data_IF_942107016277
#
_entry.id   IF_942107016277
#
_cell.length_a   1.000
_cell.length_b   1.000
_cell.length_c   1.000
_cell.angle_alpha   90.00
_cell.angle_beta   90.00
_cell.angle_gamma   90.00
#
_symmetry.space_group_name_H-M   'P 1'
#
loop_
_entity.id
_entity.type
_entity.pdbx_description
1 polymer ?
#
# COMPACT_ATOMS: atom_id res chain seq x y z
N UNK A 1 6.32 -9.35 20.01
CA UNK A 1 4.93 -9.98 19.27
C UNK A 1 5.37 -9.37 17.74
N UNK A 2 5.88 -10.32 17.05
CA UNK A 2 5.78 -9.77 15.68
C UNK A 2 4.48 -10.88 15.09
N UNK A 3 3.01 -9.78 15.04
CA UNK A 3 1.64 -10.44 14.61
C UNK A 3 1.79 -11.20 13.50
N UNK A 4 1.58 -12.01 12.90
CA UNK A 4 1.17 -12.80 11.61
C UNK A 4 0.21 -11.68 10.84
N UNK A 5 0.32 -11.20 10.20
CA UNK A 5 -0.32 -10.03 9.24
C UNK A 5 -1.27 -11.22 8.69
N UNK A 6 -1.19 -12.31 8.06
CA UNK A 6 -2.03 -12.97 7.58
C UNK A 6 -3.01 -13.75 7.97
N UNK A 7 -4.46 -13.38 7.44
CA UNK A 7 -5.36 -14.17 8.57
C UNK A 7 -5.50 -15.49 7.83
N UNK A 8 -5.34 -16.48 8.63
CA UNK A 8 -5.21 -18.19 8.71
C UNK A 8 -6.69 -18.83 7.70
N UNK A 9 -6.65 -19.44 7.33
CA UNK A 9 -7.63 -20.42 6.57
C UNK A 9 -8.63 -20.81 7.74
N UNK A 10 -7.89 -21.13 8.85
CA UNK A 10 -8.79 -21.57 9.92
C UNK A 10 -9.83 -20.05 10.51
N UNK A 11 -9.13 -18.86 11.03
CA UNK A 11 -9.58 -17.16 10.97
C UNK A 11 -10.69 -16.78 10.32
N UNK A 12 -10.17 -16.87 8.80
CA UNK A 12 -10.89 -17.15 7.63
C UNK A 12 -12.51 -17.51 7.81
N UNK A 13 -12.14 -18.75 7.82
CA UNK A 13 -13.17 -19.75 8.51
C UNK A 13 -14.35 -19.05 9.81
N UNK A 14 -13.55 -19.13 10.40
CA UNK A 14 -14.15 -18.38 11.99
C UNK A 14 -15.41 -17.32 11.70
N UNK A 15 -14.46 -16.01 10.64
CA UNK A 15 -15.05 -15.22 10.29
C UNK A 15 -16.73 -15.21 9.27
N UNK A 16 -16.33 -16.07 8.68
CA UNK A 16 -17.47 -16.66 7.89
C UNK A 16 -18.62 -17.25 8.55
N UNK A 17 -18.50 -18.01 9.28
CA UNK A 17 -19.06 -18.74 10.52
C UNK A 17 -20.14 -17.61 11.25
N UNK A 18 -19.11 -16.93 12.06
CA UNK A 18 -19.83 -15.59 13.07
C UNK A 18 -20.31 -14.90 12.24
N UNK A 19 -20.29 -14.49 10.56
CA UNK A 19 -20.67 -13.30 9.55
C UNK A 19 -22.38 -14.41 9.72
N UNK A 20 -22.20 -15.41 9.10
CA UNK A 20 -23.14 -15.96 8.66
C UNK A 20 -24.58 -16.42 9.67
N UNK A 21 -23.54 -16.78 11.13
CA UNK A 21 -24.78 -16.73 12.28
C UNK A 21 -25.66 -15.19 12.39
N UNK A 22 -24.47 -14.45 12.12
CA UNK A 22 -25.22 -13.08 12.50
C UNK A 22 -26.06 -12.75 11.27
N UNK A 23 -26.08 -12.95 10.23
CA UNK A 23 -27.34 -12.65 9.28
C UNK A 23 -28.45 -13.89 9.38
N UNK A 24 -28.33 -15.00 9.85
CA UNK A 24 -28.95 -15.52 10.53
C UNK A 24 -29.79 -14.68 12.09
N UNK A 25 -29.42 -14.52 13.14
CA UNK A 25 -30.05 -13.74 13.62
C UNK A 25 -30.50 -12.45 13.35
N UNK A 26 -30.26 -12.14 12.78
CA UNK A 26 -30.66 -10.79 12.35
C UNK A 26 -32.37 -10.79 11.72
N UNK A 27 -32.61 -11.68 10.81
CA UNK A 27 -33.65 -12.25 10.44
C UNK A 27 -34.26 -13.59 11.76
N UNK A 28 -34.14 -13.28 13.17
CA UNK A 28 -34.37 -13.82 14.16
C UNK A 28 -34.70 -15.71 13.87
N UNK A 29 -33.88 -16.38 13.05
CA UNK A 29 -33.09 -17.36 12.78
C UNK A 29 -34.55 -18.27 12.09
N UNK A 30 -35.87 -17.28 11.83
CA UNK A 30 -37.07 -17.85 11.43
C UNK A 30 -36.81 -17.28 9.68
N UNK A 31 -37.15 -18.41 8.73
CA UNK A 31 -37.26 -18.34 7.20
C UNK A 31 -35.52 -18.06 6.23
N UNK A 32 -34.83 -18.55 6.27
CA UNK A 32 -33.73 -18.17 5.47
C UNK A 32 -33.21 -20.06 5.15
N UNK A 33 -32.25 -19.66 4.35
CA UNK A 33 -31.58 -21.02 4.41
C UNK A 33 -30.03 -20.58 4.82
N UNK A 34 -29.62 -21.44 5.56
CA UNK A 34 -28.15 -21.47 5.97
C UNK A 34 -26.97 -21.57 4.73
N UNK A 35 -27.07 -22.27 4.05
CA UNK A 35 -26.36 -22.16 2.61
C UNK A 35 -26.22 -20.77 1.89
N UNK A 36 -27.40 -20.14 2.09
CA UNK A 36 -27.65 -18.86 1.08
C UNK A 36 -26.78 -17.77 2.22
N UNK A 37 -26.90 -17.88 3.76
CA UNK A 37 -26.39 -17.35 4.34
C UNK A 37 -24.50 -17.53 4.62
N UNK A 38 -24.10 -18.97 4.28
CA UNK A 38 -22.90 -18.74 4.56
C UNK A 38 -22.50 -18.07 3.09
N UNK A 39 -22.88 -18.31 2.20
CA UNK A 39 -21.93 -18.07 0.61
C UNK A 39 -22.23 -16.55 0.93
N UNK A 40 -23.59 -15.77 1.67
CA UNK A 40 -23.27 -14.33 1.60
C UNK A 40 -22.12 -13.89 2.73
N UNK A 41 -21.90 -14.77 3.75
CA UNK A 41 -20.79 -13.92 5.08
C UNK A 41 -19.66 -14.68 4.13
N UNK A 42 -19.99 -15.33 3.41
CA UNK A 42 -17.95 -15.83 2.42
C UNK A 42 -17.45 -14.57 1.84
N UNK A 43 -19.38 -13.78 0.79
CA UNK A 43 -18.85 -12.53 0.34
C UNK A 43 -18.02 -11.24 0.66
N UNK A 44 -18.99 -11.36 2.03
CA UNK A 44 -18.76 -10.27 2.99
C UNK A 44 -16.85 -10.12 3.12
N UNK A 45 -17.07 -11.18 4.30
CA UNK A 45 -15.35 -11.54 4.78
C UNK A 45 -14.31 -11.28 3.89
N UNK A 46 -14.52 -11.82 2.62
CA UNK A 46 -13.79 -11.65 1.64
C UNK A 46 -13.60 -10.54 1.38
N UNK A 47 -15.08 -9.51 0.93
CA UNK A 47 -14.27 -8.08 0.57
C UNK A 47 -13.72 -7.40 1.74
N UNK A 48 -14.01 -7.58 3.11
CA UNK A 48 -13.24 -7.12 4.42
C UNK A 48 -11.70 -7.28 4.28
N UNK A 49 -11.43 -8.43 3.96
CA UNK A 49 -10.45 -8.99 3.94
C UNK A 49 -9.48 -7.97 2.59
N UNK A 50 -10.10 -8.37 1.95
CA UNK A 50 -9.99 -7.30 0.77
C UNK A 50 -9.14 -6.05 0.59
N UNK A 51 -10.57 -5.42 1.19
CA UNK A 51 -10.14 -3.90 1.88
C UNK A 51 -8.97 -4.00 2.88
N UNK A 52 -9.09 -4.40 3.70
CA UNK A 52 -8.12 -4.36 4.27
C UNK A 52 -6.86 -4.56 4.66
N UNK A 53 -6.27 -5.65 3.17
CA UNK A 53 -5.16 -5.59 2.75
C UNK A 53 -4.49 -4.25 1.92
N UNK A 54 -5.75 -4.32 0.86
CA UNK A 54 -5.32 -2.60 0.44
C UNK A 54 -5.00 -1.36 1.05
N UNK A 55 -5.97 -1.40 2.37
CA UNK A 55 -5.41 0.02 3.21
C UNK A 55 -4.00 -0.37 4.06
N UNK A 56 -3.69 -1.64 4.36
CA UNK A 56 -2.36 -1.72 5.02
C UNK A 56 -1.56 -1.38 4.17
N UNK A 57 -1.52 -2.24 2.76
CA UNK A 57 -0.27 -1.66 1.81
C UNK A 57 -0.50 -0.19 1.48
N UNK A 58 -1.32 0.46 1.23
CA UNK A 58 -1.55 1.91 1.09
C UNK A 58 -0.70 2.56 1.98
N UNK A 59 -1.13 2.49 3.51
CA UNK A 59 -0.09 3.14 4.59
C UNK A 59 1.07 2.62 4.28
N UNK A 60 1.65 1.48 4.40
CA UNK A 60 2.88 1.19 4.09
C UNK A 60 3.51 2.27 3.21
N UNK A 61 3.16 2.20 1.82
CA UNK A 61 3.45 2.92 0.79
C UNK A 61 3.58 4.14 1.36
N UNK A 62 3.21 4.86 1.66
CA UNK A 62 2.85 6.20 2.62
C UNK A 62 3.92 6.14 3.24
N UNK A 63 4.18 5.45 4.40
CA UNK A 63 5.04 5.80 5.09
C UNK A 63 6.36 5.58 4.41
N UNK A 64 6.30 4.37 3.10
CA UNK A 64 7.64 4.43 2.84
C UNK A 64 7.92 6.04 1.51
N UNK A 65 6.83 6.47 1.16
CA UNK A 65 7.25 8.23 0.77
C UNK A 65 7.03 8.86 1.87
N UNK A 66 6.70 8.90 2.92
CA UNK A 66 7.52 10.35 3.78
C UNK A 66 8.90 9.91 4.34
N UNK A 67 9.14 8.41 4.02
CA UNK A 67 10.53 8.53 4.57
C UNK A 67 11.27 9.02 3.15
N UNK A 68 11.23 8.44 2.39
CA UNK A 68 11.75 8.73 0.85
C UNK A 68 11.73 10.62 0.41
N UNK A 69 10.85 11.58 1.24
CA UNK A 69 10.93 12.63 1.37
C UNK A 69 12.29 13.54 2.54
N UNK A 70 12.25 12.59 3.34
CA UNK A 70 12.95 13.06 4.17
C UNK A 70 14.55 12.42 3.80
N UNK A 71 14.49 11.48 2.71
CA UNK A 71 15.93 11.24 2.54
C UNK A 71 16.27 12.05 1.28
N UNK A 72 15.16 12.34 0.75
CA UNK A 72 15.08 12.83 -0.69
C UNK A 72 15.88 14.70 -0.37
N UNK A 73 15.13 14.98 0.94
CA UNK A 73 15.48 16.31 1.44
C UNK A 73 17.12 16.53 1.77
N UNK A 74 17.56 15.42 2.41
CA UNK A 74 18.99 15.27 3.35
C UNK A 74 20.11 15.12 1.65
N UNK A 75 19.68 14.66 0.83
CA UNK A 75 20.27 14.38 -0.71
C UNK A 75 20.41 15.87 -1.12
N UNK A 76 19.54 16.31 -1.65
CA UNK A 76 19.34 17.81 -2.21
C UNK A 76 20.35 18.69 -1.17
N UNK A 77 20.52 18.99 0.08
CA UNK A 77 21.31 19.42 0.92
C UNK A 77 23.12 19.16 0.76
N UNK A 78 23.09 17.66 0.74
CA UNK A 78 24.59 17.25 0.32
C UNK A 78 24.64 17.52 -1.16
N UNK A 79 23.77 17.28 -2.35
CA UNK A 79 24.44 17.84 -3.59
C UNK A 79 24.54 19.19 -3.93
N UNK A 80 23.66 20.22 -3.10
CA UNK A 80 23.87 21.38 -3.22
C UNK A 80 25.05 22.27 -2.37
N UNK A 81 25.95 21.13 -1.94
CA UNK A 81 27.39 21.66 -1.49
C UNK A 81 28.43 20.84 -2.01
N UNK A 82 28.14 20.54 -3.36
CA UNK A 82 29.32 19.68 -4.19
C UNK A 82 29.56 20.88 -5.21
N UNK A 83 30.89 20.12 -5.95
CA UNK A 83 31.03 21.40 -6.71
C UNK A 83 30.02 20.89 -7.91
N UNK A 84 30.39 22.62 -8.74
CA UNK A 84 29.16 22.99 -10.24
C UNK A 84 28.79 21.65 -10.97
N UNK A 85 30.02 21.02 -10.95
CA UNK A 85 30.28 20.13 -12.39
C UNK A 85 29.23 18.63 -11.28
N UNK A 86 29.94 18.23 -10.55
CA UNK A 86 29.08 16.85 -9.86
C UNK A 86 27.92 17.51 -9.10
N UNK A 87 27.90 18.57 -9.14
CA UNK A 87 26.01 18.75 -8.79
C UNK A 87 24.96 18.88 -10.06
N UNK A 88 25.81 19.63 -11.16
CA UNK A 88 25.10 19.08 -12.41
C UNK A 88 24.32 17.77 -12.67
N UNK A 89 25.22 17.03 -12.37
CA UNK A 89 24.93 15.53 -13.03
C UNK A 89 23.67 14.75 -11.84
N UNK A 90 24.17 15.13 -10.82
CA UNK A 90 23.57 14.73 -9.70
C UNK A 90 21.78 15.31 -9.49
N UNK A 91 21.83 16.49 -10.00
CA UNK A 91 20.65 17.65 -10.20
C UNK A 91 19.70 16.55 -11.22
N UNK A 92 19.83 15.77 -11.76
CA UNK A 92 19.17 15.44 -12.76
C UNK A 92 18.73 14.40 -12.27
N UNK A 93 19.23 13.03 -11.61
CA UNK A 93 18.91 12.35 -10.81
C UNK A 93 18.18 12.70 -9.46
N UNK A 94 17.93 13.82 -9.01
CA UNK A 94 16.94 14.60 -7.68
C UNK A 94 15.77 14.95 -8.20
N UNK A 95 15.49 15.28 -9.72
CA UNK A 95 14.42 15.99 -10.06
C UNK A 95 13.39 14.48 -10.29
N UNK A 96 14.25 13.74 -11.41
CA UNK A 96 14.00 11.79 -11.27
C UNK A 96 13.13 11.67 -10.18
N UNK A 97 13.96 11.62 -8.77
CA UNK A 97 13.56 11.26 -7.57
C UNK A 97 12.18 11.89 -7.34
N UNK A 98 11.80 13.19 -7.43
CA UNK A 98 10.82 14.20 -6.91
C UNK A 98 10.11 13.77 -8.05
N UNK A 99 9.90 13.22 -8.83
CA UNK A 99 8.43 13.20 -10.22
C UNK A 99 8.14 11.73 -9.96
N UNK A 100 8.77 10.92 -9.72
CA UNK A 100 8.67 9.60 -8.89
C UNK A 100 8.04 9.78 -7.44
N UNK A 101 8.60 10.30 -6.86
CA UNK A 101 7.64 10.70 -5.57
C UNK A 101 5.99 10.98 -5.56
N UNK A 102 6.03 12.35 -6.81
CA UNK A 102 4.70 12.76 -6.65
C UNK A 102 3.39 12.21 -7.41
N UNK A 103 4.89 10.87 -8.17
CA UNK A 103 3.54 10.16 -9.51
C UNK A 103 2.88 9.27 -8.37
N UNK A 104 4.28 8.30 -6.93
CA UNK A 104 3.70 7.69 -6.40
C UNK A 104 2.82 8.19 -5.28
N UNK A 105 2.92 9.31 -4.89
CA UNK A 105 1.87 10.00 -3.85
C UNK A 105 0.17 10.46 -4.99
N UNK A 106 0.35 10.85 -6.00
CA UNK A 106 -0.90 11.19 -7.11
C UNK A 106 -1.90 9.15 -6.88
N UNK A 107 -1.08 7.99 -7.00
CA UNK A 107 -1.63 7.12 -7.15
C UNK A 107 -2.04 6.09 -5.98
N UNK A 108 -0.97 7.07 -4.82
CA UNK A 108 -1.68 6.62 -3.40
C UNK A 108 -3.75 7.41 -3.09
N UNK A 109 -3.26 8.54 -3.76
CA UNK A 109 -4.57 9.29 -3.15
C UNK A 109 -6.05 8.57 -4.44
N UNK A 110 -5.38 8.27 -5.27
CA UNK A 110 -6.04 7.29 -6.04
C UNK A 110 -6.78 6.07 -5.47
N UNK A 111 -6.20 5.29 -4.84
CA UNK A 111 -6.15 4.14 -4.03
C UNK A 111 -6.96 4.27 -2.89
N UNK A 112 -6.69 5.87 -2.40
CA UNK A 112 -7.79 5.96 -0.98
C UNK A 112 -9.11 6.44 -1.80
N UNK A 113 -9.28 7.41 -2.38
CA UNK A 113 -10.47 7.51 -3.20
C UNK A 113 -11.28 6.43 -3.60
N UNK A 114 -11.16 5.45 -4.08
CA UNK A 114 -11.46 4.07 -4.78
C UNK A 114 -11.85 2.88 -3.48
N UNK A 115 -11.10 3.00 -2.16
CA UNK A 115 -11.91 2.18 -1.22
C UNK A 115 -11.62 1.00 -1.29
N UNK A 116 -13.05 0.20 -1.44
CA UNK A 116 -13.26 -0.95 -1.76
C UNK A 116 -13.21 -1.41 -3.40
N UNK A 117 -13.01 -0.60 -4.27
CA UNK A 117 -13.34 -0.93 -4.97
C UNK A 117 -11.65 -0.57 -6.13
N UNK A 118 -10.65 -0.77 -5.38
CA UNK A 118 -9.30 -0.41 -5.64
C UNK A 118 -9.05 -1.99 -6.54
N UNK A 119 -8.47 -1.67 -7.70
CA UNK A 119 -8.14 -2.79 -8.62
C UNK A 119 -6.90 -3.56 -8.38
N UNK A 120 -6.86 -4.77 -8.76
CA UNK A 120 -4.78 -5.46 -8.30
C UNK A 120 -4.55 -4.21 -9.05
N UNK A 121 -4.54 -4.47 -10.35
CA UNK A 121 -3.98 -3.45 -11.57
C UNK A 121 -3.17 -2.11 -10.32
N UNK A 122 -4.26 -1.49 -10.20
CA UNK A 122 -3.99 0.12 -9.28
C UNK A 122 -2.98 -0.05 -8.78
N UNK A 123 -2.97 -1.24 -7.85
CA UNK A 123 -2.05 -1.60 -6.28
C UNK A 123 -0.65 -1.69 -7.39
N UNK A 124 -0.84 -2.46 -8.69
CA UNK A 124 0.41 -3.23 -8.90
C UNK A 124 1.53 -1.96 -9.38
N UNK A 125 0.84 -1.35 -9.91
CA UNK A 125 1.10 0.43 -11.04
C UNK A 125 1.62 1.34 -9.55
N UNK A 126 1.03 0.89 -8.23
CA UNK A 126 2.12 1.87 -7.00
C UNK A 126 3.40 1.64 -6.71
N UNK A 127 3.07 0.08 -6.50
CA UNK A 127 4.29 -0.91 -5.76
C UNK A 127 5.21 -0.60 -7.11
N UNK A 128 4.99 -0.76 -8.26
CA UNK A 128 5.74 -0.39 -9.53
C UNK A 128 6.74 0.71 -9.43
N UNK A 129 5.75 2.00 -8.77
CA UNK A 129 6.51 2.93 -8.90
C UNK A 129 7.56 3.09 -7.97
N UNK A 130 7.04 2.71 -6.28
CA UNK A 130 7.80 2.48 -5.12
C UNK A 130 9.07 1.96 -5.47
N UNK A 131 9.22 1.16 -5.99
CA UNK A 131 10.59 -0.17 -6.59
C UNK A 131 11.02 0.78 -7.13
N UNK A 132 10.50 1.54 -8.33
CA UNK A 132 11.34 2.41 -8.88
C UNK A 132 12.27 3.71 -8.27
N UNK A 133 11.55 4.37 -7.26
CA UNK A 133 11.89 4.89 -6.38
C UNK A 133 12.68 4.57 -5.22
N UNK A 134 12.61 3.92 -4.59
CA UNK A 134 13.04 2.91 -4.01
C UNK A 134 14.66 2.65 -4.16
N UNK A 135 14.77 2.13 -5.59
CA UNK A 135 16.18 1.74 -6.34
C UNK A 135 16.91 2.86 -7.32
N UNK A 136 16.18 3.92 -7.35
CA UNK A 136 16.49 4.92 -7.97
C UNK A 136 17.13 5.78 -6.84
N UNK A 137 17.07 5.62 -5.56
CA UNK A 137 16.93 6.56 -3.96
C UNK A 137 18.27 5.93 -3.59
N UNK A 138 18.46 4.58 -3.37
CA UNK A 138 20.14 3.55 -3.19
C UNK A 138 20.95 4.07 -3.89
N UNK A 139 20.68 4.16 -5.64
CA UNK A 139 21.69 4.52 -6.61
C UNK A 139 22.36 5.58 -6.55
N UNK A 140 21.36 6.56 -6.36
CA UNK A 140 22.16 8.38 -6.06
C UNK A 140 22.84 8.57 -4.82
N UNK A 141 22.14 8.02 -3.41
CA UNK A 141 22.71 7.90 -2.16
C UNK A 141 24.33 7.09 -1.86
N UNK A 142 24.38 5.78 -2.96
CA UNK A 142 25.69 5.18 -3.05
C UNK A 142 26.44 6.27 -3.20
N UNK A 143 25.93 6.99 -5.11
CA UNK A 143 26.73 8.17 -5.79
C UNK A 143 27.59 9.18 -4.64
N UNK A 144 27.02 9.53 -3.64
CA UNK A 144 27.03 10.37 -3.09
C UNK A 144 27.71 10.35 -1.59
N UNK A 145 27.91 8.75 -1.59
CA UNK A 145 29.44 8.40 -0.50
C UNK A 145 30.75 8.49 -1.23
N UNK A 146 30.51 8.46 -2.16
CA UNK A 146 32.20 8.07 -2.81
C UNK A 146 32.63 9.58 -2.82
#
# INVERSE_FOLDING_TARGET
MTGNTVVTPEERRRMIAETAYFLAQERGFMGGDPVSDWIEAERRVDRQLSALAVARMVERLESGVAAAAKKLGALKRRVSTLAASARTELNADVEKLDALKLTLRSRLDELRERGDQVSEKALHQAEKVWTELSDALQRVTARTQH
#
